data_IF_661612495555
#
_entry.id   IF_661612495555
#
_cell.length_a   1.000
_cell.length_b   1.000
_cell.length_c   1.000
_cell.angle_alpha   90.00
_cell.angle_beta   90.00
_cell.angle_gamma   90.00
#
_symmetry.space_group_name_H-M   'P 1'
#
loop_
_entity.id
_entity.type
_entity.pdbx_description
1 polymer ?
#
# COMPACT_ATOMS: atom_id res chain seq x y z
N UNK A 1 -62.43 -4.92 -29.78
CA UNK A 1 -61.97 -5.55 -28.97
C UNK A 1 -61.33 -4.84 -28.12
N UNK A 2 -62.06 -5.36 -26.67
CA UNK A 2 -61.56 -4.63 -25.56
C UNK A 2 -60.02 -5.61 -24.98
N UNK A 3 -59.15 -5.05 -25.37
CA UNK A 3 -57.80 -5.80 -24.23
C UNK A 3 -57.83 -5.58 -23.15
N UNK A 4 -57.22 -6.76 -22.31
CA UNK A 4 -56.98 -6.74 -20.71
C UNK A 4 -55.90 -6.17 -20.20
N UNK A 5 -55.81 -5.71 -19.89
CA UNK A 5 -54.21 -5.45 -19.24
C UNK A 5 -53.91 -5.84 -17.78
N UNK A 6 -53.56 -7.20 -17.90
CA UNK A 6 -53.25 -8.04 -16.84
C UNK A 6 -51.71 -7.85 -16.12
N UNK A 7 -51.70 -7.42 -14.96
CA UNK A 7 -50.27 -7.18 -14.09
C UNK A 7 -50.06 -8.69 -14.07
N UNK A 8 -48.87 -8.91 -14.49
CA UNK A 8 -48.80 -10.62 -14.34
C UNK A 8 -47.18 -9.74 -13.00
N UNK A 9 -47.21 -10.50 -11.59
CA UNK A 9 -46.08 -10.60 -10.91
C UNK A 9 -45.06 -11.51 -11.36
N UNK A 10 -44.30 -10.79 -11.49
CA UNK A 10 -43.01 -11.76 -11.72
C UNK A 10 -42.41 -12.81 -10.46
N UNK A 11 -42.79 -14.56 -11.05
CA UNK A 11 -42.25 -15.08 -9.70
C UNK A 11 -41.08 -14.96 -9.06
N UNK A 12 -41.05 -15.29 -8.06
CA UNK A 12 -39.91 -15.06 -6.71
C UNK A 12 -38.72 -15.87 -7.47
N UNK A 13 -38.62 -16.79 -8.11
CA UNK A 13 -37.36 -17.68 -8.27
C UNK A 13 -37.09 -16.85 -9.76
N UNK A 14 -37.75 -15.90 -10.73
CA UNK A 14 -36.75 -15.48 -11.72
C UNK A 14 -36.42 -14.19 -11.06
N UNK A 15 -36.74 -13.57 -10.15
CA UNK A 15 -35.82 -12.60 -9.36
C UNK A 15 -34.71 -12.69 -8.74
N UNK A 16 -34.55 -13.92 -8.42
CA UNK A 16 -33.30 -14.58 -8.23
C UNK A 16 -32.45 -14.75 -8.76
N UNK A 17 -32.93 -15.48 -10.47
CA UNK A 17 -32.20 -15.37 -11.72
C UNK A 17 -31.44 -13.87 -12.28
N UNK A 18 -32.25 -12.83 -12.20
CA UNK A 18 -31.79 -11.44 -12.42
C UNK A 18 -30.78 -11.34 -11.59
N UNK A 19 -30.23 -11.64 -10.02
CA UNK A 19 -29.21 -11.40 -9.23
C UNK A 19 -28.14 -12.60 -9.47
N UNK A 20 -28.16 -13.12 -10.35
CA UNK A 20 -26.71 -13.92 -11.17
C UNK A 20 -25.67 -12.49 -10.85
N UNK A 21 -24.94 -12.41 -10.17
CA UNK A 21 -23.77 -11.83 -9.86
C UNK A 21 -23.03 -11.62 -10.74
N UNK A 22 -22.62 -10.43 -11.91
CA UNK A 22 -21.60 -10.00 -12.35
C UNK A 22 -20.97 -10.31 -11.97
N UNK A 23 -19.52 -11.21 -11.68
CA UNK A 23 -18.90 -10.85 -10.96
C UNK A 23 -17.74 -9.96 -11.17
N UNK A 24 -17.65 -8.88 -10.51
CA UNK A 24 -16.78 -7.67 -10.74
C UNK A 24 -15.24 -8.00 -11.13
N UNK A 25 -14.81 -7.56 -12.19
CA UNK A 25 -13.22 -8.23 -12.87
C UNK A 25 -12.70 -8.22 -11.97
N UNK A 26 -11.36 -9.34 -12.09
CA UNK A 26 -10.53 -9.56 -10.98
C UNK A 26 -9.94 -8.12 -10.39
N UNK A 27 -9.63 -7.34 -11.61
CA UNK A 27 -8.73 -6.31 -11.73
C UNK A 27 -9.74 -4.88 -11.08
N UNK A 28 -10.73 -5.11 -10.80
CA UNK A 28 -11.59 -4.11 -9.86
C UNK A 28 -10.89 -4.43 -8.28
N UNK A 29 -11.57 -5.72 -8.32
CA UNK A 29 -11.15 -6.48 -7.27
C UNK A 29 -9.93 -5.60 -5.88
N UNK A 30 -9.18 -6.34 -7.37
CA UNK A 30 -7.51 -5.72 -6.64
C UNK A 30 -7.26 -4.64 -6.22
N UNK A 31 -8.07 -3.55 -7.10
CA UNK A 31 -8.28 -2.14 -6.64
C UNK A 31 -8.78 -1.62 -5.57
N UNK A 32 -9.66 -2.10 -5.25
CA UNK A 32 -10.48 -2.24 -4.10
C UNK A 32 -9.84 -2.28 -2.92
N UNK A 33 -9.35 -3.50 -3.11
CA UNK A 33 -8.46 -3.88 -2.34
C UNK A 33 -7.16 -3.46 -1.49
N UNK A 34 -6.38 -2.73 -3.10
CA UNK A 34 -5.38 -1.79 -2.48
C UNK A 34 -5.87 -0.75 -1.72
N UNK A 35 -7.14 0.18 -2.47
CA UNK A 35 -7.58 1.44 -1.51
C UNK A 35 -8.13 1.13 -0.06
N UNK A 36 -8.81 0.02 -0.07
CA UNK A 36 -8.77 -0.41 1.48
C UNK A 36 -7.72 -0.92 2.40
N UNK A 37 -6.85 -1.48 1.81
CA UNK A 37 -5.30 -1.34 2.22
C UNK A 37 -4.95 -0.71 2.94
N UNK A 38 -4.67 0.63 1.62
CA UNK A 38 -4.00 1.86 1.92
C UNK A 38 -4.74 2.98 2.87
N UNK A 39 -6.29 2.74 2.94
CA UNK A 39 -7.09 3.43 4.41
C UNK A 39 -6.70 2.95 5.38
N UNK A 40 -6.71 1.60 5.97
CA UNK A 40 -6.18 0.61 7.01
C UNK A 40 -4.71 1.19 7.19
N UNK A 41 -3.86 1.52 6.78
CA UNK A 41 -2.52 1.83 7.17
C UNK A 41 -2.57 2.77 7.50
N UNK A 42 -3.23 4.11 6.67
CA UNK A 42 -3.12 5.75 6.74
C UNK A 42 -3.57 6.07 8.45
N UNK A 43 -4.54 4.78 8.85
CA UNK A 43 -5.52 5.20 10.06
C UNK A 43 -4.77 4.11 11.44
N UNK A 44 -4.04 3.31 11.18
CA UNK A 44 -2.87 2.35 12.04
C UNK A 44 -1.69 3.61 12.15
N UNK A 45 -1.14 4.07 11.10
CA UNK A 45 0.27 4.99 11.04
C UNK A 45 -0.39 6.43 12.05
N UNK A 46 -1.36 6.90 11.74
CA UNK A 46 -2.05 7.97 11.97
C UNK A 46 -2.25 7.50 13.96
N UNK A 47 -2.98 6.49 14.03
CA UNK A 47 -2.68 6.31 15.34
C UNK A 47 -1.71 5.90 16.20
N UNK A 48 -0.72 5.33 15.52
CA UNK A 48 0.70 5.09 16.21
C UNK A 48 1.93 6.79 16.23
N UNK A 49 0.78 7.63 15.71
CA UNK A 49 1.40 8.85 15.43
C UNK A 49 2.99 8.58 14.53
N UNK A 50 2.79 7.77 13.68
CA UNK A 50 3.92 6.82 12.65
C UNK A 50 4.37 7.86 12.12
N UNK A 51 5.48 8.34 11.46
CA UNK A 51 5.88 9.87 10.98
C UNK A 51 5.69 9.10 9.64
N UNK A 52 5.66 9.31 8.15
CA UNK A 52 6.25 8.67 6.98
C UNK A 52 7.80 8.67 6.84
N UNK A 53 8.20 7.63 6.36
CA UNK A 53 9.30 7.61 5.97
C UNK A 53 10.05 8.96 4.36
N UNK A 54 10.70 9.50 4.81
CA UNK A 54 10.72 10.16 3.35
C UNK A 54 12.19 9.80 3.09
N UNK A 55 12.36 8.47 3.08
CA UNK A 55 13.68 7.66 2.30
C UNK A 55 13.20 7.15 1.12
N UNK A 56 14.56 7.59 0.08
CA UNK A 56 14.04 7.20 -1.30
C UNK A 56 15.69 6.96 -1.63
N UNK A 57 15.97 6.18 -2.98
CA UNK A 57 16.55 5.67 -3.36
C UNK A 57 17.18 6.84 -4.52
N UNK A 58 18.46 6.80 -4.13
CA UNK A 58 19.66 7.85 -4.49
C UNK A 58 19.39 8.95 -3.49
N UNK A 59 19.13 8.81 -2.42
CA UNK A 59 18.97 9.91 -1.14
C UNK A 59 19.85 9.69 -0.32
N UNK A 60 20.59 10.70 0.03
CA UNK A 60 21.94 10.53 0.90
C UNK A 60 21.37 10.63 2.63
N UNK A 61 21.98 9.48 3.30
CA UNK A 61 21.11 8.92 4.75
C UNK A 61 22.78 9.01 5.51
N UNK A 62 22.42 9.20 6.77
CA UNK A 62 23.55 8.96 7.96
C UNK A 62 23.02 7.66 8.52
N UNK A 63 24.01 7.06 8.79
CA UNK A 63 24.15 5.33 8.78
C UNK A 63 24.86 5.20 9.94
N UNK A 64 24.36 4.94 10.90
CA UNK A 64 24.84 4.47 12.82
C UNK A 64 25.94 3.67 12.76
N UNK A 65 26.83 4.00 13.32
CA UNK A 65 28.27 3.28 13.72
C UNK A 65 27.85 1.82 14.89
N UNK A 66 27.91 0.59 13.83
CA UNK A 66 27.94 -0.84 14.67
C UNK A 66 28.54 -0.66 16.22
N UNK A 67 29.97 -0.37 16.10
CA UNK A 67 31.22 -0.26 16.82
C UNK A 67 31.30 1.38 17.06
N UNK A 68 30.83 1.71 18.81
CA UNK A 68 31.42 3.28 18.87
C UNK A 68 32.40 3.05 20.05
N UNK A 69 33.24 4.22 20.24
CA UNK A 69 34.14 4.39 21.64
C UNK A 69 33.16 5.30 22.08
N UNK A 70 32.77 5.78 23.66
CA UNK A 70 32.35 6.49 23.82
C UNK A 70 32.48 8.35 23.47
N UNK A 71 33.95 8.63 23.42
CA UNK A 71 34.05 9.74 22.36
C UNK A 71 33.54 10.13 20.80
N UNK A 72 33.43 8.96 19.87
CA UNK A 72 33.35 8.84 18.68
C UNK A 72 32.15 9.42 18.37
N UNK A 73 31.19 9.63 16.83
CA UNK A 73 30.44 9.94 16.98
C UNK A 73 29.63 8.82 16.59
N UNK A 74 28.24 8.76 16.72
CA UNK A 74 27.23 7.72 16.85
C UNK A 74 27.09 7.48 15.29
N UNK A 75 27.32 8.16 14.48
CA UNK A 75 27.06 8.01 12.77
C UNK A 75 27.92 8.26 11.80
N UNK A 76 28.29 7.35 11.50
CA UNK A 76 29.67 7.21 9.72
C UNK A 76 30.03 8.86 9.79
N UNK A 77 31.12 8.98 9.35
CA UNK A 77 31.43 10.65 9.19
C UNK A 77 30.67 10.85 7.68
N UNK A 78 30.70 10.12 6.61
CA UNK A 78 29.96 10.57 5.49
C UNK A 78 28.69 9.92 5.40
N UNK A 79 27.68 10.54 4.89
CA UNK A 79 26.61 10.05 4.33
C UNK A 79 26.61 8.87 3.00
N UNK A 80 25.77 8.01 3.49
CA UNK A 80 25.83 6.64 2.42
C UNK A 80 24.84 7.28 1.11
N UNK A 81 24.86 6.98 0.24
CA UNK A 81 23.73 6.72 -0.87
C UNK A 81 22.67 5.54 -0.82
N UNK A 82 21.49 5.94 -0.85
CA UNK A 82 20.31 4.35 -0.56
C UNK A 82 20.77 4.12 -1.92
N UNK A 83 21.07 2.21 -2.24
CA UNK A 83 20.96 2.20 -3.44
C UNK A 83 19.84 1.36 -3.85
N UNK A 84 19.05 0.89 -2.60
CA UNK A 84 18.14 -0.06 -2.73
C UNK A 84 17.12 0.11 -2.10
N UNK A 85 15.84 0.35 -2.03
CA UNK A 85 14.57 0.03 -1.22
C UNK A 85 13.84 -0.53 -1.62
N UNK A 86 13.92 -1.87 -0.67
CA UNK A 86 12.54 -3.06 -0.48
C UNK A 86 12.06 -3.05 1.21
N UNK A 87 10.59 -2.02 0.46
CA UNK A 87 9.23 -1.90 1.75
C UNK A 87 10.45 -1.31 2.68
N UNK A 88 10.66 -1.96 4.00
CA UNK A 88 11.56 -1.18 5.03
C UNK A 88 13.02 -1.39 4.93
N UNK A 89 13.67 -2.59 4.33
CA UNK A 89 14.64 -2.57 3.99
C UNK A 89 15.29 -1.46 3.10
N UNK A 90 16.42 -0.88 3.87
CA UNK A 90 17.41 0.62 2.92
C UNK A 90 18.38 -0.54 2.75
N UNK A 91 18.98 -0.48 1.83
CA UNK A 91 20.18 -1.00 1.52
C UNK A 91 21.32 0.93 0.57
N UNK A 92 22.33 0.84 1.76
CA UNK A 92 23.24 2.43 1.57
C UNK A 92 24.08 1.79 1.57
N UNK A 93 25.02 1.95 0.08
CA UNK A 93 26.60 1.93 -0.01
C UNK A 93 27.17 3.24 -0.02
N UNK A 94 28.74 3.30 0.17
CA UNK A 94 29.02 3.91 -0.10
C UNK A 94 29.44 4.52 -1.57
N UNK A 95 29.35 5.66 -2.32
CA UNK A 95 29.75 6.18 -3.50
C UNK A 95 31.63 6.29 -3.91
N UNK A 96 32.58 5.76 -2.73
CA UNK A 96 33.83 5.08 -3.08
C UNK A 96 33.69 4.17 -4.53
N UNK A 97 33.73 4.39 -5.23
CA UNK A 97 34.29 3.22 -6.36
C UNK A 97 35.84 3.06 -6.66
N UNK A 98 36.22 2.13 -5.78
CA UNK A 98 37.72 1.91 -6.01
C UNK A 98 37.59 1.09 -7.58
#
# INVERSE_FOLDING_TARGET
MLGHAVRTRIPIWEKSARCLWQAPDHKELAELGRTKKAKMKEYEDSRRREKPSTVQEGGWVLVRQEQKRKSDSPYHEYPLQVANLKSTLVTAASMIRR
#
